data_IF_351048449535
#
_entry.id   IF_351048449535
#
_cell.length_a   1.000
_cell.length_b   1.000
_cell.length_c   1.000
_cell.angle_alpha   90.00
_cell.angle_beta   90.00
_cell.angle_gamma   90.00
#
_symmetry.space_group_name_H-M   'P 1'
#
loop_
_entity.id
_entity.type
_entity.pdbx_description
1 polymer ?
#
# COMPACT_ATOMS: atom_id res chain seq x y z
N UNK A 1 -10.82 -3.20 12.93
CA UNK A 1 -11.76 -3.32 12.03
C UNK A 1 -11.82 -4.69 11.03
N UNK A 2 -12.94 -5.16 10.53
CA UNK A 2 -13.53 -6.29 9.95
C UNK A 2 -13.95 -5.62 8.02
N UNK A 3 -13.26 -5.69 7.13
CA UNK A 3 -13.79 -5.25 5.75
C UNK A 3 -13.72 -6.59 5.17
N UNK A 4 -14.52 -6.53 4.15
CA UNK A 4 -15.07 -6.77 2.56
C UNK A 4 -14.11 -5.89 1.78
N UNK A 5 -13.53 -6.76 0.46
CA UNK A 5 -13.37 -5.68 -0.48
C UNK A 5 -13.35 -6.31 -1.72
N UNK A 6 -13.71 -5.90 -2.38
CA UNK A 6 -13.53 -6.17 -3.72
C UNK A 6 -13.02 -4.93 -5.17
N UNK A 7 -12.23 -5.90 -5.66
CA UNK A 7 -10.89 -5.33 -6.07
C UNK A 7 -11.51 -6.06 -7.94
N UNK A 8 -11.91 -4.96 -8.61
CA UNK A 8 -11.80 -5.24 -10.28
C UNK A 8 -11.26 -4.66 -10.99
N UNK A 9 -10.47 -5.21 -11.82
CA UNK A 9 -9.87 -4.67 -13.30
C UNK A 9 -10.49 -5.11 -14.38
N UNK A 10 -10.80 -4.19 -15.72
CA UNK A 10 -11.13 -4.90 -16.63
C UNK A 10 -10.35 -4.01 -17.89
N UNK A 11 -9.79 -5.01 -19.26
CA UNK A 11 -9.17 -4.25 -20.23
C UNK A 11 -10.16 -4.86 -21.04
N UNK A 12 -10.01 -3.86 -21.98
CA UNK A 12 -10.87 -4.03 -23.45
C UNK A 12 -10.05 -3.64 -24.42
N UNK A 13 -9.62 -4.90 -25.40
CA UNK A 13 -8.81 -4.57 -26.63
C UNK A 13 -9.54 -3.87 -27.46
N UNK A 14 -8.84 -3.25 -28.55
CA UNK A 14 -9.34 -2.68 -29.74
C UNK A 14 -9.84 -3.88 -30.73
N UNK A 15 -9.21 -4.82 -30.53
CA UNK A 15 -9.08 -5.81 -31.92
C UNK A 15 -8.32 -7.20 -30.54
N UNK A 16 -8.84 -8.34 -30.66
CA UNK A 16 -8.83 -9.53 -29.96
C UNK A 16 -7.43 -9.93 -30.16
N UNK A 17 -6.98 -10.02 -28.75
CA UNK A 17 -5.71 -10.57 -28.33
C UNK A 17 -5.44 -11.95 -28.67
N UNK A 18 -3.94 -12.52 -29.25
CA UNK A 18 -4.49 -14.31 -29.38
C UNK A 18 -3.91 -14.76 -27.75
N UNK A 19 -3.38 -14.13 -26.90
CA UNK A 19 -2.77 -14.61 -25.52
C UNK A 19 -2.83 -13.53 -24.72
N UNK A 20 -2.47 -13.62 -23.01
CA UNK A 20 -1.63 -13.18 -22.60
C UNK A 20 -1.46 -13.76 -21.31
N UNK A 21 -0.24 -13.24 -20.77
CA UNK A 21 0.22 -13.65 -19.24
C UNK A 21 -0.02 -12.40 -18.11
N UNK A 22 -0.70 -12.39 -17.03
CA UNK A 22 -0.39 -11.63 -16.29
C UNK A 22 0.17 -12.53 -14.72
N UNK A 23 0.04 -10.90 -13.64
CA UNK A 23 0.52 -10.95 -12.03
C UNK A 23 -0.71 -10.14 -11.58
N UNK A 24 -0.93 -10.25 -10.80
CA UNK A 24 -2.14 -9.70 -9.73
C UNK A 24 -1.53 -9.62 -8.38
N UNK A 25 -1.69 -8.01 -8.10
CA UNK A 25 -0.90 -7.86 -6.48
C UNK A 25 -2.35 -7.43 -6.44
N UNK A 26 -3.29 -8.60 -5.53
CA UNK A 26 -4.41 -7.71 -5.13
C UNK A 26 -4.73 -8.31 -3.74
N UNK A 27 -3.75 -9.38 -3.16
CA UNK A 27 -4.29 -10.10 -2.05
C UNK A 27 -3.64 -9.47 -0.73
N UNK A 28 -4.69 -9.02 0.12
CA UNK A 28 -3.93 -8.33 1.92
C UNK A 28 -3.42 -8.97 2.60
N UNK A 29 -1.71 -8.50 2.82
CA UNK A 29 -1.21 -8.95 3.14
C UNK A 29 -1.60 -9.50 4.79
N UNK A 30 -0.58 -10.43 5.66
CA UNK A 30 -0.76 -11.08 6.64
C UNK A 30 0.45 -10.59 7.25
N UNK A 31 -0.12 -9.44 8.52
CA UNK A 31 1.34 -9.20 9.41
C UNK A 31 0.27 -9.01 10.76
N UNK A 32 1.20 -8.36 11.39
CA UNK A 32 1.22 -8.05 13.30
C UNK A 32 -0.14 -6.54 13.36
N UNK A 33 -0.28 -6.44 11.82
CA UNK A 33 -1.78 -5.17 11.87
C UNK A 33 -2.99 -5.72 11.43
N UNK A 34 -2.80 -6.87 10.52
CA UNK A 34 -4.04 -6.87 9.67
C UNK A 34 -4.14 -8.89 9.61
N UNK A 35 -4.97 -9.02 9.03
CA UNK A 35 -5.55 -10.78 8.90
C UNK A 35 -6.06 -10.96 8.15
N UNK A 36 -5.61 -11.77 6.75
CA UNK A 36 -6.15 -12.40 5.86
C UNK A 36 -7.74 -13.31 6.63
N UNK A 37 -8.39 -13.11 6.16
CA UNK A 37 -9.83 -14.08 6.70
C UNK A 37 -10.16 -14.66 5.43
N UNK A 38 -9.98 -14.30 4.13
CA UNK A 38 -10.51 -14.91 3.03
C UNK A 38 -10.15 -14.15 1.48
N UNK A 39 -9.69 -14.59 0.73
CA UNK A 39 -9.33 -14.01 -0.75
C UNK A 39 -9.17 -15.31 -1.79
N UNK A 40 -10.15 -14.66 -2.61
CA UNK A 40 -9.88 -15.53 -3.98
C UNK A 40 -10.39 -14.62 -5.11
N UNK A 41 -9.75 -15.31 -6.12
CA UNK A 41 -9.46 -14.62 -7.51
C UNK A 41 -10.18 -15.16 -8.68
N UNK A 42 -10.70 -14.76 -9.56
CA UNK A 42 -11.70 -14.78 -10.31
C UNK A 42 -11.24 -14.21 -12.03
N UNK A 43 -11.36 -14.71 -13.01
CA UNK A 43 -11.24 -14.22 -14.57
C UNK A 43 -11.88 -14.60 -15.42
N UNK A 44 -12.45 -13.76 -16.41
CA UNK A 44 -13.45 -13.89 -17.88
C UNK A 44 -12.28 -13.35 -18.86
N UNK A 45 -11.69 -13.96 -19.76
CA UNK A 45 -11.95 -15.93 -19.57
C UNK A 45 -11.59 -16.50 -18.73
N UNK A 46 -11.98 -17.57 -18.09
CA UNK A 46 -11.99 -18.23 -16.91
C UNK A 46 -10.48 -19.10 -17.07
N UNK A 47 -9.83 -18.58 -16.10
CA UNK A 47 -8.39 -19.59 -16.14
C UNK A 47 -8.10 -20.19 -14.82
N UNK A 48 -6.90 -21.00 -15.23
CA UNK A 48 -5.97 -21.27 -13.61
C UNK A 48 -5.34 -20.20 -13.12
N UNK A 49 -5.76 -19.86 -11.54
CA UNK A 49 -4.60 -18.82 -11.05
C UNK A 49 -3.37 -20.04 -10.46
N UNK A 50 -2.07 -19.48 -10.07
CA UNK A 50 -1.45 -20.53 -9.29
C UNK A 50 -1.12 -18.65 -8.79
N UNK A 51 -0.42 -18.86 -7.50
CA UNK A 51 0.14 -17.96 -6.37
C UNK A 51 1.56 -18.14 -5.74
N UNK A 52 2.61 -17.36 -5.70
CA UNK A 52 3.80 -17.39 -5.09
C UNK A 52 3.83 -15.81 -4.32
N UNK A 53 5.10 -15.66 -3.79
CA UNK A 53 5.42 -14.59 -2.67
C UNK A 53 6.39 -14.25 -3.48
N UNK A 54 6.87 -13.08 -3.95
CA UNK A 54 7.85 -12.26 -4.61
C UNK A 54 8.86 -12.13 -3.63
N UNK A 55 10.18 -11.85 -3.98
CA UNK A 55 11.16 -11.07 -3.57
C UNK A 55 10.75 -10.38 -2.16
N UNK A 56 9.56 -9.04 -2.14
CA UNK A 56 9.16 -8.27 -1.30
C UNK A 56 8.15 -9.13 -0.08
N UNK A 57 7.62 -10.05 -0.29
CA UNK A 57 6.67 -11.13 0.26
C UNK A 57 5.24 -10.60 -0.03
N UNK A 58 5.33 -9.87 -0.62
CA UNK A 58 3.85 -9.96 -1.52
C UNK A 58 3.16 -11.06 -2.45
N UNK A 59 2.42 -11.46 -1.80
CA UNK A 59 1.30 -12.49 -2.71
C UNK A 59 1.46 -12.12 -4.24
N UNK A 60 1.77 -12.76 -5.14
CA UNK A 60 1.69 -12.70 -6.38
C UNK A 60 0.73 -13.74 -7.03
N UNK A 61 -0.59 -13.26 -7.66
CA UNK A 61 -1.36 -14.54 -8.73
C UNK A 61 -1.04 -14.54 -9.93
N UNK A 62 -1.16 -15.62 -11.00
CA UNK A 62 0.08 -15.65 -11.97
C UNK A 62 -1.51 -16.26 -12.56
N UNK A 63 -1.86 -15.81 -14.04
CA UNK A 63 -2.72 -16.57 -15.03
C UNK A 63 -2.77 -16.21 -16.30
N UNK A 64 -2.59 -17.18 -17.23
CA UNK A 64 -2.56 -16.79 -18.60
C UNK A 64 -3.93 -17.11 -19.42
N UNK A 65 -4.48 -16.46 -20.42
CA UNK A 65 -5.15 -16.83 -21.38
C UNK A 65 -5.09 -17.00 -22.76
N UNK A 66 -5.05 -18.27 -23.00
CA UNK A 66 -4.19 -19.24 -24.52
C UNK A 66 -4.94 -18.70 -25.50
N UNK A 67 -6.30 -18.08 -25.38
CA UNK A 67 -7.39 -18.45 -26.29
C UNK A 67 -7.27 -16.71 -27.13
N UNK A 68 -8.06 -16.20 -28.19
CA UNK A 68 -7.87 -15.26 -28.47
C UNK A 68 -9.61 -14.92 -28.10
N UNK A 69 -9.30 -13.10 -27.11
CA UNK A 69 -10.21 -12.90 -26.39
C UNK A 69 -10.09 -10.70 -26.87
N UNK A 70 -11.42 -10.69 -26.32
CA UNK A 70 -11.22 -8.96 -26.78
C UNK A 70 -11.39 -8.41 -25.44
N UNK A 71 -11.43 -9.28 -24.11
CA UNK A 71 -11.93 -8.46 -23.08
C UNK A 71 -11.17 -9.54 -21.58
N UNK A 72 -10.50 -9.38 -21.03
CA UNK A 72 -10.04 -9.71 -19.37
C UNK A 72 -10.87 -8.65 -18.60
N UNK A 73 -12.05 -9.70 -17.68
CA UNK A 73 -12.19 -9.57 -16.19
C UNK A 73 -11.25 -10.21 -15.33
N UNK A 74 -10.60 -9.10 -14.42
CA UNK A 74 -10.01 -9.99 -12.81
C UNK A 74 -11.00 -9.42 -11.96
N UNK A 75 -11.13 -10.36 -11.29
CA UNK A 75 -11.91 -10.18 -10.24
C UNK A 75 -10.96 -10.52 -8.98
N UNK A 76 -10.92 -9.90 -7.57
CA UNK A 76 -10.10 -10.25 -6.45
C UNK A 76 -11.05 -9.86 -5.32
N UNK A 77 -11.55 -10.88 -4.85
CA UNK A 77 -12.60 -10.55 -3.17
C UNK A 77 -11.73 -10.71 -2.23
N UNK A 78 -11.67 -10.52 -1.07
CA UNK A 78 -10.96 -10.29 0.05
C UNK A 78 -11.65 -9.91 1.63
N UNK A 79 -11.63 -10.99 2.74
CA UNK A 79 -12.18 -10.20 3.92
C UNK A 79 -10.70 -9.97 4.49
N UNK A 80 -10.84 -9.16 5.13
CA UNK A 80 -9.48 -8.63 6.15
C UNK A 80 -10.15 -8.13 7.21
N UNK A 81 -9.13 -8.47 8.39
CA UNK A 81 -9.40 -8.34 9.77
C UNK A 81 -8.17 -7.59 10.30
N UNK A 82 -8.32 -5.80 10.44
CA UNK A 82 -7.03 -4.89 10.73
C UNK A 82 -7.10 -4.64 12.27
N UNK A 83 -6.27 -4.13 12.93
CA UNK A 83 -5.49 -3.79 14.04
C UNK A 83 -6.06 -2.01 14.18
N UNK A 84 -5.88 -1.54 15.41
CA UNK A 84 -5.10 0.10 15.79
C UNK A 84 -3.81 0.09 15.79
N UNK A 85 -3.14 0.89 15.03
CA UNK A 85 -1.35 0.72 15.14
C UNK A 85 -1.32 1.50 16.55
N UNK A 86 0.00 0.85 17.30
CA UNK A 86 0.37 1.48 17.72
C UNK A 86 1.78 2.55 17.40
N UNK A 87 1.84 3.44 17.88
CA UNK A 87 2.78 4.33 17.65
C UNK A 87 4.16 4.15 18.59
N UNK A 88 5.99 4.40 17.71
CA UNK A 88 6.98 4.54 19.05
C UNK A 88 6.30 5.78 19.99
N UNK A 89 6.64 5.33 21.06
CA UNK A 89 6.49 6.72 22.04
C UNK A 89 7.98 6.78 22.67
N UNK A 90 8.78 6.37 22.54
CA UNK A 90 10.09 6.91 22.90
C UNK A 90 11.12 7.27 21.82
N UNK A 91 11.53 8.47 21.61
CA UNK A 91 12.88 8.74 20.99
C UNK A 91 13.90 8.12 20.79
N UNK A 92 14.18 7.73 19.52
CA UNK A 92 15.23 6.74 19.05
C UNK A 92 16.35 7.72 18.61
N UNK A 93 17.67 8.32 19.12
CA UNK A 93 18.25 8.89 18.40
C UNK A 93 19.01 8.48 17.16
N UNK A 94 19.33 9.61 16.07
CA UNK A 94 19.74 9.37 15.14
C UNK A 94 20.78 8.62 14.68
N UNK A 95 21.97 8.50 15.78
CA UNK A 95 23.10 7.41 15.64
C UNK A 95 22.61 6.38 15.30
N UNK A 96 21.54 5.86 16.09
CA UNK A 96 21.16 4.21 15.85
C UNK A 96 20.39 4.06 14.44
N UNK A 97 20.71 4.76 13.34
CA UNK A 97 20.74 4.46 11.98
C UNK A 97 21.72 4.17 11.43
N UNK A 98 23.10 4.46 11.62
CA UNK A 98 24.31 4.02 11.88
C UNK A 98 25.07 2.65 12.50
N UNK A 99 23.69 1.86 13.26
CA UNK A 99 23.99 0.33 13.51
C UNK A 99 23.78 -0.23 12.46
N UNK A 100 25.26 -1.36 12.64
CA UNK A 100 25.54 -1.53 11.63
C UNK A 100 24.70 -3.01 11.18
N UNK A 101 24.08 -3.64 11.82
CA UNK A 101 23.15 -4.74 11.69
C UNK A 101 22.04 -4.16 11.35
N UNK A 102 21.54 -3.17 12.14
CA UNK A 102 20.09 -2.43 11.21
C UNK A 102 20.78 -1.64 9.67
N UNK A 103 21.30 -1.16 9.42
CA UNK A 103 21.76 -0.36 8.31
C UNK A 103 21.44 -1.90 7.02
N UNK A 104 22.89 -2.67 7.20
CA UNK A 104 22.53 -4.13 6.82
C UNK A 104 21.30 -4.66 6.11
N UNK A 105 20.06 -4.62 7.17
CA UNK A 105 19.34 -5.24 6.90
C UNK A 105 18.01 -4.56 6.53
N UNK A 106 18.67 -3.09 6.00
CA UNK A 106 17.56 -2.33 5.38
C UNK A 106 18.47 -1.83 3.85
N UNK A 107 19.33 -1.92 3.98
CA UNK A 107 20.46 -1.42 2.87
C UNK A 107 19.52 -1.10 1.30
N UNK A 108 18.43 -2.06 1.12
CA UNK A 108 17.38 -2.02 -0.34
C UNK A 108 17.00 -0.67 -0.54
N UNK A 109 16.44 -0.66 1.07
CA UNK A 109 15.39 0.63 1.25
C UNK A 109 16.15 2.15 1.40
N UNK A 110 17.21 2.17 1.48
CA UNK A 110 18.00 3.75 1.54
C UNK A 110 18.57 3.69 -0.08
N UNK A 111 18.24 2.83 -0.91
CA UNK A 111 18.76 2.73 -2.07
C UNK A 111 17.88 3.98 -3.06
N UNK A 112 18.47 4.36 -3.88
CA UNK A 112 17.36 5.29 -5.06
C UNK A 112 16.82 3.99 -5.94
N UNK A 113 15.95 4.11 -6.49
CA UNK A 113 15.16 3.23 -7.36
C UNK A 113 14.47 3.73 -8.38
N UNK A 114 13.45 2.71 -9.29
CA UNK A 114 13.39 3.84 -10.81
C UNK A 114 12.13 4.69 -10.58
N UNK A 115 11.14 4.61 -9.20
CA UNK A 115 10.65 6.03 -9.30
C UNK A 115 11.28 6.99 -7.82
N UNK A 116 11.83 6.43 -7.49
CA UNK A 116 12.19 6.95 -5.83
C UNK A 116 13.77 7.28 -6.47
N UNK A 117 13.94 8.27 -6.55
CA UNK A 117 15.46 8.82 -7.32
C UNK A 117 15.06 10.80 -7.19
N UNK A 118 15.94 10.96 -6.63
CA UNK A 118 16.21 12.88 -5.54
C UNK A 118 16.96 13.15 -6.59
N UNK A 119 17.33 14.55 -6.53
CA UNK A 119 18.23 15.69 -7.01
C UNK A 119 18.94 16.53 -5.27
N UNK A 120 20.00 17.18 -5.73
CA UNK A 120 20.44 18.08 -4.87
C UNK A 120 19.36 18.94 -4.27
N UNK A 121 17.99 19.53 -5.01
CA UNK A 121 17.17 20.06 -4.52
C UNK A 121 16.26 19.49 -3.07
N UNK A 122 15.74 18.25 -3.36
CA UNK A 122 15.04 17.40 -2.96
C UNK A 122 16.20 17.49 -1.41
N UNK A 123 17.32 16.36 -1.69
CA UNK A 123 17.83 16.55 -0.45
C UNK A 123 18.61 18.05 0.29
N UNK A 124 18.56 18.92 -1.00
CA UNK A 124 19.06 20.14 0.69
C UNK A 124 17.59 20.71 1.49
N UNK A 125 16.30 20.11 1.22
CA UNK A 125 15.40 20.51 1.64
C UNK A 125 15.07 19.64 2.82
N UNK A 126 15.39 18.68 2.20
CA UNK A 126 14.97 16.94 3.48
C UNK A 126 16.46 17.37 4.73
N UNK A 127 17.87 18.14 4.38
CA UNK A 127 18.48 18.33 4.98
C UNK A 127 18.43 19.59 6.14
N UNK A 128 17.69 20.67 5.64
CA UNK A 128 17.19 22.28 6.02
C UNK A 128 15.87 21.64 6.92
N UNK A 129 14.94 20.77 6.68
CA UNK A 129 13.42 20.38 7.26
C UNK A 129 14.33 19.55 9.15
N UNK A 130 15.44 18.73 8.33
CA UNK A 130 15.91 17.84 9.64
C UNK A 130 16.72 18.88 10.35
N UNK A 131 17.41 20.05 10.18
CA UNK A 131 17.66 20.72 11.24
C UNK A 131 17.12 21.25 12.27
N UNK A 132 15.85 21.30 12.34
CA UNK A 132 14.95 21.99 12.64
C UNK A 132 13.69 20.74 13.61
N UNK A 133 14.43 19.67 13.42
CA UNK A 133 13.98 18.72 14.45
C UNK A 133 15.54 17.82 15.59
N UNK A 134 14.37 17.91 16.37
CA UNK A 134 15.53 16.92 17.48
C UNK A 134 16.00 15.81 16.94
N UNK A 135 16.89 15.33 17.65
CA UNK A 135 17.55 14.09 17.51
C UNK A 135 16.77 12.94 17.88
N UNK A 136 15.78 12.45 17.31
CA UNK A 136 14.87 11.46 16.96
C UNK A 136 14.44 11.07 15.67
N UNK A 137 15.06 9.89 15.65
CA UNK A 137 14.06 9.40 14.01
C UNK A 137 12.98 9.34 13.98
N UNK A 138 11.32 9.34 14.97
CA UNK A 138 10.44 9.48 15.19
C UNK A 138 9.95 10.47 14.38
N UNK A 139 10.20 11.29 15.43
CA UNK A 139 10.59 12.77 15.02
C UNK A 139 10.80 13.26 13.30
N UNK A 140 11.66 12.94 13.09
CA UNK A 140 11.99 13.36 11.71
C UNK A 140 11.10 12.58 10.11
N UNK A 141 11.03 11.17 10.58
CA UNK A 141 9.79 10.47 10.24
C UNK A 141 8.57 11.23 9.67
N UNK A 142 8.26 11.93 11.21
CA UNK A 142 6.95 12.86 11.35
C UNK A 142 6.84 13.79 10.29
N UNK A 143 8.68 14.67 10.55
CA UNK A 143 8.49 16.07 9.67
C UNK A 143 8.76 16.31 8.19
N UNK A 144 9.31 14.83 8.06
CA UNK A 144 8.94 14.76 6.31
C UNK A 144 7.46 14.23 5.92
N UNK A 145 6.66 13.64 6.83
CA UNK A 145 5.05 13.59 6.52
C UNK A 145 4.57 14.91 6.06
N UNK A 146 4.80 15.53 7.31
CA UNK A 146 3.94 16.73 7.53
C UNK A 146 3.80 17.79 6.42
N UNK A 147 6.09 17.79 6.32
CA UNK A 147 6.23 18.42 4.60
C UNK A 147 5.71 17.95 3.72
N UNK A 148 5.32 16.97 3.46
CA UNK A 148 4.94 16.06 1.88
C UNK A 148 3.45 16.19 1.91
N UNK A 149 3.18 16.69 3.06
CA UNK A 149 1.30 16.69 3.37
C UNK A 149 0.94 17.94 3.12
N UNK A 150 1.59 19.02 2.78
CA UNK A 150 1.59 20.40 2.63
C UNK A 150 1.14 20.76 1.66
N UNK A 151 2.00 19.26 0.44
CA UNK A 151 1.87 19.72 -0.86
C UNK A 151 -0.05 19.66 -1.77
N UNK A 152 -0.35 20.08 -2.81
CA UNK A 152 -1.25 20.21 -2.86
C UNK A 152 -2.04 18.95 -3.84
N UNK A 153 -3.08 18.17 -3.23
CA UNK A 153 -3.10 16.90 -3.73
C UNK A 153 -4.44 17.00 -5.02
N UNK A 154 -3.59 16.20 -6.68
CA UNK A 154 -4.13 17.00 -7.36
C UNK A 154 -4.28 15.51 -8.27
N UNK A 155 -5.64 15.24 -8.57
CA UNK A 155 -6.09 14.37 -9.64
C UNK A 155 -6.08 14.44 -10.94
N UNK A 156 -5.73 13.68 -11.81
CA UNK A 156 -5.35 13.28 -13.52
C UNK A 156 -4.26 14.36 -13.93
N UNK A 157 -3.50 14.93 -13.04
CA UNK A 157 -2.50 16.06 -13.45
C UNK A 157 -0.84 14.90 -14.07
N UNK A 158 -1.02 13.74 -12.55
CA UNK A 158 0.04 13.50 -12.99
C UNK A 158 -0.18 11.77 -13.77
N UNK A 159 0.64 11.60 -14.93
CA UNK A 159 0.98 10.31 -15.96
C UNK A 159 1.92 9.82 -14.41
N UNK A 160 1.48 7.78 -14.51
CA UNK A 160 2.28 7.07 -13.74
C UNK A 160 4.06 7.49 -14.19
N UNK A 161 5.07 7.96 -13.27
CA UNK A 161 6.34 8.01 -13.88
C UNK A 161 6.62 9.67 -13.91
N UNK A 162 6.06 10.23 -13.22
CA UNK A 162 6.45 11.84 -12.39
C UNK A 162 7.49 11.60 -11.72
N UNK A 163 8.71 12.14 -11.95
CA UNK A 163 10.06 12.37 -10.89
C UNK A 163 9.33 13.15 -9.55
N UNK A 164 10.19 12.66 -8.70
CA UNK A 164 10.40 13.05 -7.48
C UNK A 164 10.50 14.61 -7.38
N UNK A 165 11.31 14.91 -8.39
CA UNK A 165 11.97 16.49 -8.45
C UNK A 165 11.24 17.46 -8.86
N UNK A 166 9.69 16.85 -10.20
CA UNK A 166 8.85 17.47 -10.56
C UNK A 166 7.63 17.80 -9.13
N UNK A 167 7.00 16.56 -9.15
CA UNK A 167 6.30 16.62 -7.41
C UNK A 167 7.09 17.71 -6.66
N UNK A 168 8.18 17.56 -6.44
CA UNK A 168 9.05 18.97 -5.48
C UNK A 168 8.69 20.31 -5.78
N UNK A 169 8.57 20.49 -7.15
CA UNK A 169 9.10 21.82 -8.21
C UNK A 169 7.52 22.50 -8.21
N UNK A 170 6.59 21.20 -8.70
CA UNK A 170 5.37 21.76 -8.49
C UNK A 170 4.48 22.10 -7.71
N UNK A 171 5.16 21.37 -6.46
CA UNK A 171 4.24 21.80 -5.31
C UNK A 171 2.87 20.26 -5.03
N UNK A 172 3.25 19.89 -5.67
CA UNK A 172 1.47 18.79 -5.54
C UNK A 172 1.68 17.44 -6.83
N UNK A 173 0.41 16.40 -6.43
CA UNK A 173 0.84 15.32 -6.67
C UNK A 173 -0.19 14.61 -6.67
N UNK A 174 -0.68 13.07 -6.52
CA UNK A 174 -1.62 12.16 -6.01
C UNK A 174 -0.66 10.90 -4.82
N UNK A 175 -1.43 10.19 -3.83
CA UNK A 175 -0.78 9.08 -3.78
C UNK A 175 0.63 8.57 -3.45
N UNK A 176 0.85 8.38 -4.68
CA UNK A 176 2.07 7.45 -5.05
C UNK A 176 2.73 8.32 -5.09
N UNK A 177 3.14 10.08 -6.19
CA UNK A 177 4.03 10.49 -5.77
C UNK A 177 4.37 11.24 -4.33
N UNK A 178 3.40 11.38 -3.58
CA UNK A 178 3.51 12.17 -2.50
C UNK A 178 4.40 10.27 -0.78
N UNK A 179 3.55 9.35 -1.32
CA UNK A 179 4.65 8.04 -0.88
C UNK A 179 6.31 8.03 -1.43
N UNK A 180 6.28 8.55 -2.47
CA UNK A 180 8.07 8.60 -3.38
C UNK A 180 8.67 9.98 -2.71
N UNK A 181 7.87 10.77 -2.65
CA UNK A 181 8.57 11.69 -2.50
C UNK A 181 8.59 11.41 -1.20
N UNK A 182 7.84 11.27 0.11
CA UNK A 182 8.76 11.09 1.53
C UNK A 182 9.47 10.01 1.47
N UNK A 183 9.57 8.88 0.49
CA UNK A 183 10.71 7.99 0.61
C UNK A 183 12.03 8.06 0.37
N UNK A 184 12.04 9.22 -0.91
CA UNK A 184 13.28 10.07 -1.18
C UNK A 184 13.78 10.40 -0.03
N UNK A 185 12.83 11.71 0.56
CA UNK A 185 13.76 12.91 1.96
C UNK A 185 13.81 11.83 3.30
N UNK A 186 13.45 10.77 2.98
CA UNK A 186 13.86 9.77 4.77
C UNK A 186 14.93 8.87 4.01
N UNK A 187 15.33 8.66 2.85
CA UNK A 187 16.45 7.70 2.48
C UNK A 187 17.50 8.72 2.18
N UNK A 188 17.13 9.88 2.07
CA UNK A 188 18.40 11.02 1.68
C UNK A 188 18.99 11.64 3.41
N UNK A 189 17.84 11.42 4.62
CA UNK A 189 18.11 11.30 5.83
C UNK A 189 19.10 10.39 5.95
N UNK A 190 19.16 9.19 5.88
CA UNK A 190 19.83 7.96 5.88
C UNK A 190 18.56 7.34 6.84
N UNK A 191 17.01 7.50 6.81
CA UNK A 191 15.74 6.54 6.99
C UNK A 191 15.50 5.89 6.67
N UNK A 192 15.92 4.51 6.02
CA UNK A 192 14.99 3.39 5.57
C UNK A 192 13.72 3.17 5.06
N UNK A 193 12.98 3.76 3.91
CA UNK A 193 11.58 3.86 3.79
C UNK A 193 11.21 3.05 2.68
N UNK A 194 10.33 2.55 3.07
CA UNK A 194 9.66 1.60 1.53
C UNK A 194 8.22 2.24 1.25
N UNK A 195 7.78 1.75 0.07
CA UNK A 195 6.92 2.08 -0.34
C UNK A 195 5.21 1.39 -0.46
N UNK A 196 4.46 1.61 0.19
CA UNK A 196 3.06 0.41 0.29
C UNK A 196 1.86 1.12 -0.50
N UNK A 197 1.76 -0.22 -1.10
CA UNK A 197 0.62 -0.21 -1.88
C UNK A 197 -0.58 -0.76 -1.29
N UNK A 198 -2.10 -0.44 -1.23
CA UNK A 198 -2.99 -0.75 -0.67
C UNK A 198 -4.03 -0.44 -0.74
N UNK A 199 -5.32 -0.38 0.04
CA UNK A 199 -6.63 0.42 0.10
C UNK A 199 -6.51 1.35 1.01
N UNK A 200 -7.93 1.99 1.32
CA UNK A 200 -8.20 2.87 2.46
C UNK A 200 -9.41 3.33 2.23
N UNK A 201 -9.91 2.90 3.47
CA UNK A 201 -11.62 2.89 3.46
C UNK A 201 -11.83 3.91 3.70
N UNK A 202 -13.12 5.26 2.99
CA UNK A 202 -13.22 6.15 3.13
C UNK A 202 -14.25 6.70 3.57
N UNK A 203 -15.24 5.42 4.15
CA UNK A 203 -16.91 5.99 4.82
C UNK A 203 -16.71 7.30 5.35
N UNK A 204 -17.15 7.93 5.35
CA UNK A 204 -17.83 9.28 5.99
C UNK A 204 -18.69 8.80 7.43
N UNK A 205 -17.70 9.06 8.49
CA UNK A 205 -17.96 8.86 10.21
C UNK A 205 -18.42 10.25 10.49
N UNK A 206 -18.92 10.87 9.25
CA UNK A 206 -19.75 12.25 9.73
C UNK A 206 -21.26 12.03 10.22
N UNK A 207 -21.48 11.12 10.14
CA UNK A 207 -22.94 11.21 10.79
C UNK A 207 -23.05 10.40 12.06
N UNK A 208 -22.09 9.99 12.78
CA UNK A 208 -21.66 9.35 14.17
C UNK A 208 -22.67 8.12 14.00
N UNK A 209 -23.26 7.38 13.07
CA UNK A 209 -23.54 6.16 13.29
C UNK A 209 -22.65 5.83 12.22
N UNK A 210 -22.71 4.08 13.34
CA UNK A 210 -21.57 3.41 12.34
C UNK A 210 -22.57 2.86 11.47
N UNK A 211 -21.76 2.85 10.42
CA UNK A 211 -22.49 2.83 8.48
C UNK A 211 -21.91 1.61 8.66
N UNK A 212 -22.07 -0.21 8.79
CA UNK A 212 -22.29 -1.18 8.89
C UNK A 212 -22.92 -1.67 7.18
N UNK A 213 -22.11 -2.24 6.80
CA UNK A 213 -22.77 -2.96 5.42
C UNK A 213 -22.76 -1.79 4.28
N UNK A 214 -22.78 -0.79 4.54
CA UNK A 214 -22.32 0.12 2.99
C UNK A 214 -21.15 -0.07 2.53
N UNK A 215 -21.38 -0.59 1.20
CA UNK A 215 -20.61 -0.66 0.37
C UNK A 215 -19.68 0.63 -0.34
N UNK A 216 -18.22 0.83 -0.27
CA UNK A 216 -18.02 2.31 -0.43
C UNK A 216 -16.87 2.19 -1.60
N UNK A 217 -17.04 2.73 -2.95
CA UNK A 217 -16.26 3.31 -4.20
C UNK A 217 -15.33 3.40 -3.40
N UNK A 218 -13.70 2.77 -3.73
CA UNK A 218 -12.35 3.81 -3.50
C UNK A 218 -11.41 3.99 -4.59
N UNK A 219 -10.47 4.57 -4.37
CA UNK A 219 -9.70 4.07 -5.15
C UNK A 219 -8.23 2.89 -4.50
N UNK A 220 -7.52 2.70 -5.45
CA UNK A 220 -5.96 2.13 -4.70
C UNK A 220 -5.21 3.31 -4.14
N UNK A 221 -4.44 3.38 -2.70
CA UNK A 221 -4.01 4.06 -2.37
C UNK A 221 -2.49 3.28 -1.78
N UNK A 222 -1.52 5.04 -1.65
CA UNK A 222 -0.11 4.39 -1.54
C UNK A 222 0.26 5.41 -0.22
N UNK A 223 1.07 4.78 0.67
CA UNK A 223 1.86 5.55 1.20
C UNK A 223 3.40 5.29 1.71
N UNK A 224 3.83 5.85 2.79
CA UNK A 224 5.36 5.52 3.16
C UNK A 224 5.67 4.67 4.45
N UNK A 225 6.02 3.70 4.71
CA UNK A 225 6.44 3.07 6.13
C UNK A 225 8.09 3.44 6.17
N UNK A 226 8.35 4.25 7.54
CA UNK A 226 9.84 4.27 7.55
C UNK A 226 10.60 3.12 9.07
N UNK A 227 11.95 2.52 8.50
CA UNK A 227 12.17 1.90 9.77
C UNK A 227 12.91 2.40 10.97
N UNK A 228 12.02 2.38 12.05
CA UNK A 228 12.47 2.91 13.23
C UNK A 228 13.71 1.71 13.62
N UNK A 229 15.03 2.25 14.45
CA UNK A 229 15.92 1.30 15.09
C UNK A 229 14.98 0.44 16.25
N UNK A 230 15.23 -0.44 16.30
CA UNK A 230 14.52 -1.42 17.86
C UNK A 230 13.10 -1.30 17.76
N UNK A 231 12.29 -0.98 16.54
CA UNK A 231 10.88 -0.61 17.16
C UNK A 231 10.34 -1.62 15.74
N UNK A 232 10.97 -1.00 14.60
CA UNK A 232 10.31 -1.71 13.47
C UNK A 232 9.86 -0.71 12.38
N UNK A 233 8.94 -1.24 11.46
CA UNK A 233 8.21 -0.15 10.10
C UNK A 233 6.92 0.88 11.17
N UNK A 234 7.18 2.00 10.61
CA UNK A 234 6.09 3.33 11.63
C UNK A 234 5.85 3.78 10.02
N UNK A 235 4.18 3.71 9.50
CA UNK A 235 3.53 3.50 8.77
C UNK A 235 2.76 5.51 8.80
N UNK A 236 3.12 6.39 7.81
CA UNK A 236 2.40 7.31 7.67
C UNK A 236 2.12 7.67 6.17
N UNK A 237 1.23 7.97 6.74
CA UNK A 237 0.02 8.65 5.24
C UNK A 237 -0.01 10.00 4.75
N UNK A 238 1.22 10.39 4.09
CA UNK A 238 0.69 12.13 3.60
C UNK A 238 -0.19 12.64 2.86
N UNK A 239 -0.53 12.03 2.08
CA UNK A 239 -1.70 12.29 1.17
C UNK A 239 -3.33 12.66 1.99
N UNK A 240 -3.40 11.93 3.53
CA UNK A 240 -4.57 11.91 4.28
C UNK A 240 -4.07 12.87 5.40
N UNK A 241 -2.56 13.21 5.82
CA UNK A 241 -2.37 13.76 6.85
C UNK A 241 -2.27 13.68 7.81
N UNK A 242 -2.45 11.96 7.89
CA UNK A 242 -2.42 11.05 9.02
C UNK A 242 -1.54 9.81 9.44
N UNK A 243 -1.86 9.05 10.58
CA UNK A 243 -0.92 7.75 10.31
C UNK A 243 -1.64 6.47 9.79
N UNK A 244 -0.99 6.11 9.50
CA UNK A 244 -1.69 5.04 8.54
C UNK A 244 -2.54 3.89 10.23
N UNK A 245 -3.90 3.81 9.78
CA UNK A 245 -5.12 3.23 11.05
C UNK A 245 -5.34 1.90 10.53
N UNK A 246 -6.14 1.85 11.38
CA UNK A 246 -7.17 0.63 10.83
C UNK A 246 -8.15 0.58 9.28
N UNK A 247 -8.45 1.66 9.30
CA UNK A 247 -8.96 1.78 7.82
C UNK A 247 -8.10 1.48 6.24
N UNK A 248 -6.60 1.66 6.64
CA UNK A 248 -5.83 0.78 5.94
C UNK A 248 -5.60 -0.30 6.00
N UNK A 249 -5.40 -0.95 4.48
CA UNK A 249 -5.28 -2.09 4.44
C UNK A 249 -4.10 -2.34 3.15
N UNK A 250 -3.17 -2.70 3.83
CA UNK A 250 -1.62 -3.46 2.96
C UNK A 250 -1.76 -4.34 2.18
N UNK A 251 -1.35 -4.27 0.42
CA UNK A 251 -1.24 -5.59 -0.15
C UNK A 251 0.10 -5.97 -0.31
N UNK A 252 0.67 -4.84 -0.63
CA UNK A 252 2.15 -5.33 -0.94
C UNK A 252 3.14 -4.01 -0.16
N UNK A 253 4.56 -4.14 -0.03
CA UNK A 253 5.54 -3.22 -0.15
C UNK A 253 6.76 -3.97 -0.77
N UNK A 254 7.37 -1.87 -1.03
CA UNK A 254 8.52 -2.36 -2.03
C UNK A 254 9.53 -1.39 -2.26
N UNK A 255 10.07 -0.92 -2.66
CA UNK A 255 11.66 0.19 -2.91
C UNK A 255 10.15 1.71 -3.17
N UNK A 256 9.75 1.19 -4.46
CA UNK A 256 9.11 1.68 -4.93
C UNK A 256 7.44 1.29 -5.98
N UNK A 257 6.36 2.17 -6.62
CA UNK A 257 5.51 1.30 -7.76
C UNK A 257 5.81 0.40 -8.60
N UNK A 258 6.58 0.00 -9.08
CA UNK A 258 7.29 -1.15 -9.85
C UNK A 258 7.58 -2.55 -8.87
N UNK A 259 7.75 -2.06 -8.00
CA UNK A 259 7.73 -3.32 -7.07
C UNK A 259 6.41 -4.27 -6.69
N UNK A 260 5.52 -3.40 -6.57
CA UNK A 260 3.94 -3.54 -6.01
C UNK A 260 2.92 -3.47 -6.84
N UNK A 261 3.25 -2.88 -8.20
CA UNK A 261 2.05 -2.66 -9.40
C UNK A 261 1.27 -4.02 -8.98
N UNK A 262 -0.30 -3.40 -8.93
CA UNK A 262 -1.77 -4.24 -8.95
C UNK A 262 -1.75 -5.14 -9.60
N UNK A 263 -1.21 -4.90 -11.11
CA UNK A 263 -1.35 -5.60 -12.44
C UNK A 263 -0.60 -5.29 -13.39
N UNK A 264 0.07 -5.96 -13.64
CA UNK A 264 1.25 -6.80 -14.63
C UNK A 264 0.70 -7.73 -15.80
N UNK A 265 0.81 -7.50 -16.58
CA UNK A 265 0.28 -8.35 -18.01
C UNK A 265 1.30 -7.65 -19.23
N UNK A 266 1.37 -9.28 -20.21
CA UNK A 266 2.13 -8.80 -21.62
C UNK A 266 1.13 -10.03 -22.20
N UNK A 267 0.40 -9.10 -23.61
CA UNK A 267 0.01 -10.05 -24.54
C UNK A 267 0.38 -9.82 -25.93
N UNK A 268 -0.18 -10.35 -26.85
CA UNK A 268 0.28 -10.70 -27.59
C UNK A 268 -1.13 -10.18 -28.97
N UNK A 269 -1.02 -8.81 -29.51
CA UNK A 269 -1.73 -8.37 -30.25
C UNK A 269 -1.44 -6.61 -30.32
N UNK A 270 -2.85 -5.76 -31.08
CA UNK A 270 -2.60 -4.72 -31.15
C UNK A 270 -2.34 -3.99 -29.51
N UNK A 271 -1.94 -3.15 -29.58
CA UNK A 271 -1.23 -2.33 -27.69
C UNK A 271 -2.60 -1.42 -27.73
N UNK A 272 -3.87 -1.22 -27.86
CA UNK A 272 -4.48 -0.59 -28.29
C UNK A 272 -5.57 -0.62 -27.18
N UNK A 273 -5.94 -0.35 -26.24
CA UNK A 273 -7.06 -1.09 -24.73
C UNK A 273 -7.53 0.11 -23.94
N UNK A 274 -8.54 0.10 -23.52
CA UNK A 274 -8.99 0.73 -22.21
C UNK A 274 -8.45 0.23 -21.36
N UNK A 275 -8.56 0.28 -19.67
CA UNK A 275 -8.23 0.09 -18.58
C UNK A 275 -9.19 0.67 -18.12
N UNK A 276 -10.23 0.05 -16.84
CA UNK A 276 -11.09 0.10 -16.36
C UNK A 276 -11.03 -0.44 -14.74
N UNK A 277 -10.66 0.10 -13.27
CA UNK A 277 -10.20 0.12 -12.03
C UNK A 277 -11.02 -0.10 -11.33
N UNK A 278 -11.83 -0.57 -10.61
CA UNK A 278 -12.78 -0.42 -9.57
C UNK A 278 -11.75 -1.14 -8.41
N UNK A 279 -12.25 -0.09 -6.68
CA UNK A 279 -12.14 -0.95 -5.58
C UNK A 279 -13.39 -0.52 -4.73
N UNK A 280 -14.09 -1.67 -4.28
CA UNK A 280 -15.05 -1.70 -3.77
C UNK A 280 -15.06 -2.01 -1.83
N UNK A 281 -15.06 -1.20 -0.93
CA UNK A 281 -14.86 -1.73 0.49
C UNK A 281 -16.10 -1.58 1.63
N UNK A 282 -16.81 -3.16 1.84
CA UNK A 282 -17.68 -2.72 3.05
C UNK A 282 -17.33 -2.76 4.62
N UNK A 283 -17.27 -1.94 5.26
CA UNK A 283 -17.29 -2.77 6.94
C UNK A 283 -18.22 -3.99 7.37
N UNK A 284 -17.94 -4.81 8.15
CA UNK A 284 -18.50 -6.07 8.39
C UNK A 284 -18.93 -5.63 9.67
N UNK A 285 -20.07 -5.79 10.35
CA UNK A 285 -20.39 -6.12 12.15
C UNK A 285 -19.28 -7.11 12.45
N UNK A 286 -18.54 -6.77 13.66
CA UNK A 286 -17.35 -7.95 14.60
C UNK A 286 -18.99 -8.80 15.13
N UNK A 287 -18.92 -10.03 14.87
CA UNK A 287 -19.94 -10.91 14.84
C UNK A 287 -19.19 -11.06 16.71
N UNK A 288 -20.66 -10.34 17.66
CA UNK A 288 -20.17 -10.87 18.96
C UNK A 288 -19.14 -11.89 19.14
N UNK A 289 -18.31 -11.96 20.29
CA UNK A 289 -17.49 -13.14 20.87
C UNK A 289 -18.99 -13.98 21.28
N UNK A 290 -19.32 -15.21 20.67
CA UNK A 290 -20.07 -16.12 21.18
C UNK A 290 -19.73 -16.26 22.74
N UNK A 291 -20.35 -16.19 23.83
CA UNK A 291 -20.27 -16.92 24.96
C UNK A 291 -19.50 -18.31 24.76
N UNK A 292 -18.47 -18.37 24.90
CA UNK A 292 -17.85 -20.11 24.87
C UNK A 292 -18.30 -19.98 26.01
N UNK A 293 -19.63 -21.12 26.13
CA UNK A 293 -19.90 -21.78 26.92
C UNK A 293 -19.15 -22.74 27.63
N UNK A 294 -18.59 -22.81 28.32
CA UNK A 294 -17.41 -23.59 29.29
C UNK A 294 -18.94 -24.82 29.70
N UNK A 295 -18.91 -26.06 28.85
CA UNK A 295 -19.75 -26.78 29.77
C UNK A 295 -19.06 -27.45 30.77
N UNK A 296 -19.74 -26.99 31.93
CA UNK A 296 -19.33 -27.92 33.34
C UNK A 296 -20.08 -29.01 32.74
N UNK A 297 -19.05 -30.23 32.39
CA UNK A 297 -19.09 -31.53 32.66
C UNK A 297 -19.19 -31.84 34.40
N UNK A 298 -20.72 -32.30 34.44
CA UNK A 298 -20.72 -32.62 36.02
C UNK A 298 -20.52 -34.02 36.03
N UNK A 299 -19.29 -34.30 37.03
CA UNK A 299 -19.19 -35.82 37.78
C UNK A 299 -20.48 -35.77 38.52
N UNK A 300 -21.05 -36.98 37.96
CA UNK A 300 -22.20 -37.77 38.89
C UNK A 300 -21.77 -39.43 38.33
N UNK A 301 -21.45 -40.10 39.70
CA UNK A 301 -21.00 -41.54 39.48
C UNK A 301 -19.95 -42.22 38.98
#
# INVERSE_FOLDING_TARGET
MRLDIRYLTRFRYATAISESQNELRACPATDHRQALVHYHVTTEPASRVASYLDYWGTRVDTFGIREPHAQLEVVAEATVETQVPVRPRTAVPTASLQEARFHDLHLEFLQPSPHVSWSSGVARAAHELAAGVDDDVVALAQAVHDRVADLEYRTGVTAVGVSVDEVFSEGGGVCQDFAHLAAAMLRELGVPARYVSGYLFTADDATGEDVIDDEVEVETHAWVEAAIPGWGWFALDPTNRQDVGERHVTIGRGRDYDDVAPLRGVFVGDQRHELDVSVSMRRLALAPLGDVAFGRSMQQQ
#
